data_IF_098731405584
#
_entry.id   IF_098731405584
#
_cell.length_a   1.000
_cell.length_b   1.000
_cell.length_c   1.000
_cell.angle_alpha   90.00
_cell.angle_beta   90.00
_cell.angle_gamma   90.00
#
_symmetry.space_group_name_H-M   'P 1'
#
loop_
_entity.id
_entity.type
_entity.pdbx_description
1 polymer ?
#
# COMPACT_ATOMS: atom_id res chain seq x y z
N UNK A 1 -40.21 -29.42 9.89
CA UNK A 1 -39.25 -29.15 9.06
C UNK A 1 -38.65 -27.78 8.90
N UNK A 2 -36.75 -27.69 9.66
CA UNK A 2 -36.36 -26.57 9.63
C UNK A 2 -35.03 -26.49 9.05
N UNK A 3 -35.36 -26.05 8.25
CA UNK A 3 -33.96 -26.38 7.18
C UNK A 3 -33.01 -25.00 7.56
N UNK A 4 -31.91 -25.95 8.13
CA UNK A 4 -30.55 -25.38 8.17
C UNK A 4 -30.04 -23.86 7.66
N UNK A 5 -29.40 -23.16 8.98
CA UNK A 5 -28.85 -21.80 8.58
C UNK A 5 -28.00 -22.60 8.12
N UNK A 6 -27.37 -21.86 6.98
CA UNK A 6 -25.56 -22.14 6.46
C UNK A 6 -24.56 -21.41 6.71
N UNK A 7 -23.82 -21.61 7.37
CA UNK A 7 -22.53 -20.67 7.80
C UNK A 7 -21.74 -19.99 6.29
N UNK A 8 -21.84 -19.08 5.77
CA UNK A 8 -20.80 -18.65 4.68
C UNK A 8 -19.66 -19.73 4.99
N UNK A 9 -19.51 -19.93 3.61
CA UNK A 9 -18.18 -20.76 3.28
C UNK A 9 -16.95 -19.92 3.49
N UNK A 10 -16.09 -20.52 3.59
CA UNK A 10 -14.72 -19.69 3.52
C UNK A 10 -14.12 -19.44 2.34
N UNK A 11 -14.79 -19.45 1.07
CA UNK A 11 -14.19 -19.62 -0.47
C UNK A 11 -14.66 -18.64 -1.42
N UNK A 12 -15.12 -17.33 -0.94
CA UNK A 12 -15.60 -16.04 -2.13
C UNK A 12 -14.12 -15.37 -1.99
N UNK A 13 -13.48 -16.18 -2.96
CA UNK A 13 -12.15 -15.27 -4.07
C UNK A 13 -12.65 -13.90 -4.11
N UNK A 14 -12.53 -12.32 -3.22
CA UNK A 14 -12.98 -11.46 -3.58
C UNK A 14 -12.26 -10.70 -5.06
N UNK A 15 -13.58 -10.41 -5.78
CA UNK A 15 -13.00 -10.20 -7.26
C UNK A 15 -11.62 -9.08 -7.05
N UNK A 16 -10.71 -9.06 -7.90
CA UNK A 16 -9.56 -8.11 -7.68
C UNK A 16 -10.06 -6.77 -8.44
N UNK A 17 -11.03 -6.91 -9.08
CA UNK A 17 -11.13 -6.04 -10.25
C UNK A 17 -12.58 -4.54 -9.68
N UNK A 18 -12.52 -5.13 -8.66
CA UNK A 18 -13.66 -3.89 -7.81
C UNK A 18 -13.02 -2.82 -6.61
N UNK A 19 -11.34 -3.20 -6.32
CA UNK A 19 -10.75 -2.35 -5.43
C UNK A 19 -10.24 -1.76 -5.91
N UNK A 20 -9.75 -1.56 -7.28
CA UNK A 20 -8.52 -1.18 -7.63
C UNK A 20 -9.22 0.61 -8.17
N UNK A 21 -10.19 0.73 -7.51
CA UNK A 21 -10.62 2.56 -7.61
C UNK A 21 -11.27 2.96 -6.59
N UNK A 22 -11.35 2.65 -5.00
CA UNK A 22 -11.98 2.80 -4.28
C UNK A 22 -11.32 3.82 -2.83
N UNK A 23 -10.99 5.17 -2.72
CA UNK A 23 -11.96 6.30 -2.48
C UNK A 23 -10.97 6.53 -1.15
N UNK A 24 -10.05 7.21 -1.04
CA UNK A 24 -9.42 8.04 -0.39
C UNK A 24 -10.19 9.09 0.18
N UNK A 25 -10.74 9.30 -0.89
CA UNK A 25 -11.55 10.81 -1.37
C UNK A 25 -13.09 10.96 -0.74
N UNK A 26 -13.70 9.99 -0.38
CA UNK A 26 -14.95 10.30 -0.16
C UNK A 26 -15.71 9.69 1.45
N UNK A 27 -15.14 11.16 2.29
CA UNK A 27 -16.43 11.03 3.13
C UNK A 27 -15.59 10.55 4.61
N UNK A 28 -15.44 11.45 5.19
CA UNK A 28 -15.33 12.06 6.55
C UNK A 28 -14.85 10.72 7.62
N UNK A 29 -13.94 9.86 7.09
CA UNK A 29 -13.53 8.60 7.65
C UNK A 29 -12.85 8.58 9.66
N UNK A 30 -13.69 9.38 9.93
CA UNK A 30 -13.24 9.07 11.97
C UNK A 30 -11.34 9.57 11.67
N UNK A 31 -11.07 10.82 11.98
CA UNK A 31 -9.79 11.04 13.48
C UNK A 31 -10.86 10.66 14.41
N UNK A 32 -10.68 9.15 14.72
CA UNK A 32 -10.50 8.97 16.07
C UNK A 32 -9.15 7.75 16.31
N UNK A 33 -8.40 7.61 15.30
CA UNK A 33 -7.01 7.34 15.26
C UNK A 33 -5.99 8.35 15.77
N UNK A 34 -4.86 8.47 16.53
CA UNK A 34 -4.27 9.67 16.65
C UNK A 34 -3.28 9.47 15.95
N UNK A 35 -2.84 8.69 14.92
CA UNK A 35 -1.86 8.82 13.80
C UNK A 35 -1.39 9.77 12.55
N UNK A 36 -2.57 10.45 12.43
CA UNK A 36 -2.59 11.68 11.50
C UNK A 36 -2.91 13.40 11.98
N UNK A 37 -2.33 14.03 12.40
CA UNK A 37 -2.42 15.41 12.73
C UNK A 37 -2.62 15.98 11.70
N UNK A 38 -3.54 16.70 11.92
CA UNK A 38 -4.48 17.45 10.79
C UNK A 38 -3.50 18.43 10.11
N UNK A 39 -2.37 19.43 10.48
CA UNK A 39 -1.27 20.51 10.58
C UNK A 39 -0.30 19.54 9.16
N UNK A 40 -0.29 18.16 9.41
CA UNK A 40 0.37 17.53 8.49
C UNK A 40 -0.27 17.39 7.41
N UNK A 41 -1.63 17.34 7.24
CA UNK A 41 -2.45 16.78 5.89
C UNK A 41 -2.09 17.37 4.82
N UNK A 42 -1.70 18.52 4.37
CA UNK A 42 -0.83 18.77 3.24
C UNK A 42 -0.06 18.51 2.76
N UNK A 43 1.26 18.02 3.43
CA UNK A 43 2.63 17.58 3.44
C UNK A 43 2.42 16.06 2.58
N UNK A 44 1.22 15.14 3.64
CA UNK A 44 0.87 14.15 3.17
C UNK A 44 -0.11 13.75 2.39
N UNK A 45 -0.74 14.65 2.13
CA UNK A 45 -1.51 14.58 0.73
C UNK A 45 0.11 15.17 -0.21
N UNK A 46 1.26 15.49 -0.22
CA UNK A 46 1.77 15.40 -1.03
C UNK A 46 3.07 14.12 -1.45
N UNK A 47 2.82 13.58 -0.19
CA UNK A 47 3.82 12.15 -0.61
C UNK A 47 2.81 10.77 -1.28
N UNK A 48 1.13 11.08 -1.11
CA UNK A 48 0.29 10.66 -1.11
C UNK A 48 0.25 10.56 -3.26
N UNK A 49 1.02 11.79 -3.29
CA UNK A 49 1.16 12.12 -5.05
C UNK A 49 2.34 11.11 -5.19
N UNK A 50 3.45 11.39 -4.40
CA UNK A 50 4.58 10.93 -5.14
C UNK A 50 4.94 9.33 -4.94
N UNK A 51 4.12 8.83 -3.64
CA UNK A 51 3.89 7.64 -3.66
C UNK A 51 2.53 6.82 -3.93
N UNK A 52 2.59 5.57 -4.37
CA UNK A 52 1.33 5.28 -4.36
C UNK A 52 0.47 4.58 -3.21
N UNK A 53 -0.03 5.39 -2.70
CA UNK A 53 -0.64 4.49 -1.37
C UNK A 53 -1.99 4.14 -1.00
N UNK A 54 -2.20 3.09 -0.93
CA UNK A 54 -3.29 2.20 -1.23
C UNK A 54 -3.01 1.14 0.20
N UNK A 55 -4.28 0.74 1.02
CA UNK A 55 -4.27 -0.11 1.82
C UNK A 55 -5.84 -0.94 2.17
N UNK A 56 -5.59 -2.19 2.49
CA UNK A 56 -7.58 -2.85 2.18
C UNK A 56 -7.52 -2.55 3.50
N UNK A 57 -9.12 -2.79 3.68
CA UNK A 57 -10.05 -2.44 4.68
C UNK A 57 -9.18 -3.55 5.79
N UNK A 58 -8.98 -4.80 5.24
CA UNK A 58 -8.23 -5.67 6.19
C UNK A 58 -6.96 -5.41 7.01
N UNK A 59 -6.14 -4.75 6.03
CA UNK A 59 -4.84 -4.47 6.34
C UNK A 59 -5.17 -3.49 7.73
N UNK A 60 -5.98 -2.47 7.34
CA UNK A 60 -6.48 -1.07 8.61
C UNK A 60 -6.61 -1.74 9.81
N UNK A 61 -7.56 -2.99 9.65
CA UNK A 61 -8.20 -3.81 11.10
C UNK A 61 -6.67 -3.74 11.45
N UNK A 62 -6.13 -4.43 11.07
CA UNK A 62 -4.83 -5.05 12.03
C UNK A 62 -3.88 -3.90 12.72
N UNK A 63 -4.33 -2.73 12.46
CA UNK A 63 -3.29 -1.41 13.06
C UNK A 63 -3.77 -1.17 14.57
N UNK A 64 -3.05 -1.12 15.70
CA UNK A 64 -3.27 -1.08 16.88
C UNK A 64 -3.49 0.80 17.04
N UNK A 65 -4.41 1.46 17.03
CA UNK A 65 -4.79 2.76 17.74
C UNK A 65 -4.18 3.61 18.32
N UNK A 66 -4.17 2.51 19.18
CA UNK A 66 -3.43 2.79 20.64
C UNK A 66 -1.83 3.04 20.86
N UNK A 67 -1.65 2.59 20.19
CA UNK A 67 0.11 2.83 19.75
C UNK A 67 0.35 3.23 18.62
N UNK A 68 1.08 4.38 18.92
CA UNK A 68 1.74 5.29 18.57
C UNK A 68 2.92 5.07 17.20
N UNK A 69 3.47 3.94 18.11
CA UNK A 69 4.77 3.24 17.45
C UNK A 69 4.48 1.88 16.41
N UNK A 70 3.15 1.46 16.37
CA UNK A 70 2.28 0.22 15.71
C UNK A 70 3.34 -0.57 14.73
N UNK A 71 4.12 -1.20 14.61
CA UNK A 71 4.62 -1.99 13.33
C UNK A 71 3.70 -2.15 12.07
N UNK A 72 2.46 -2.40 11.95
CA UNK A 72 1.81 -2.35 10.86
C UNK A 72 2.01 -0.76 10.42
N UNK A 73 1.49 -0.15 11.15
CA UNK A 73 0.83 1.37 10.81
C UNK A 73 2.32 2.09 9.90
N UNK A 74 3.08 1.93 10.48
CA UNK A 74 4.42 2.25 9.80
C UNK A 74 4.92 1.65 8.76
N UNK A 75 4.71 0.79 8.18
CA UNK A 75 4.22 -0.22 6.75
C UNK A 75 3.43 0.51 5.74
N UNK A 76 2.35 1.07 6.02
CA UNK A 76 0.82 1.11 5.34
C UNK A 76 0.61 2.95 5.53
N UNK A 77 1.09 3.52 6.74
CA UNK A 77 0.73 4.91 6.59
C UNK A 77 1.95 5.64 5.80
N UNK A 78 1.05 7.00 5.34
CA UNK A 78 2.25 7.49 4.82
C UNK A 78 2.99 8.13 5.86
N UNK A 79 4.24 8.84 5.91
CA UNK A 79 4.70 9.69 6.35
C UNK A 79 5.71 10.94 5.76
N UNK A 80 5.53 11.75 6.63
CA UNK A 80 6.20 12.86 5.78
C UNK A 80 7.42 13.15 5.25
N UNK A 81 8.08 12.51 6.57
CA UNK A 81 9.62 12.10 6.05
C UNK A 81 10.09 11.42 4.73
N UNK A 82 9.23 10.57 4.24
CA UNK A 82 9.29 10.18 3.09
C UNK A 82 9.24 11.12 1.89
N UNK A 83 9.30 12.80 2.10
CA UNK A 83 9.81 13.59 1.11
C UNK A 83 10.97 14.04 1.51
N UNK A 84 12.36 13.48 2.11
CA UNK A 84 13.03 13.64 2.51
C UNK A 84 13.96 12.64 1.50
N UNK A 85 14.54 13.28 0.91
CA UNK A 85 15.34 12.35 0.06
C UNK A 85 16.78 12.73 0.13
N UNK A 86 17.81 11.72 0.67
CA UNK A 86 19.17 12.22 0.70
C UNK A 86 20.21 12.11 -0.32
N UNK A 87 21.50 12.78 -0.55
CA UNK A 87 22.01 12.69 -1.48
C UNK A 87 23.12 11.78 -2.38
N UNK A 88 22.43 10.49 -1.28
CA UNK A 88 22.96 9.01 -1.81
C UNK A 88 21.85 8.27 -2.38
N UNK A 89 20.64 9.03 -2.42
CA UNK A 89 19.55 8.03 -2.86
C UNK A 89 19.80 8.31 -4.25
N UNK A 90 19.21 6.96 -5.51
CA UNK A 90 18.76 7.09 -6.50
C UNK A 90 17.90 6.47 -7.15
N UNK A 91 17.42 6.77 -8.49
CA UNK A 91 15.94 6.33 -8.66
C UNK A 91 16.43 4.62 -8.99
N UNK A 92 17.03 3.84 -9.40
CA UNK A 92 17.41 2.87 -9.76
C UNK A 92 18.69 2.47 -8.88
N UNK A 93 18.25 2.14 -7.43
CA UNK A 93 19.46 1.59 -6.80
C UNK A 93 20.10 0.17 -6.58
N UNK A 94 19.41 -0.37 -7.66
CA UNK A 94 19.99 -1.89 -7.71
C UNK A 94 20.31 -2.13 -9.38
N UNK A 95 19.92 -1.45 -9.78
CA UNK A 95 20.46 -1.27 -11.13
C UNK A 95 19.19 -2.16 -12.79
N UNK A 96 17.89 -2.08 -11.84
CA UNK A 96 16.86 -2.81 -12.80
C UNK A 96 17.34 -2.42 -14.23
N UNK A 97 17.22 -0.99 -14.79
CA UNK A 97 17.24 -0.65 -15.49
C UNK A 97 18.38 -1.26 -16.70
N UNK A 98 20.18 -1.18 -16.44
CA UNK A 98 20.92 -2.01 -16.94
C UNK A 98 20.09 -3.63 -17.40
N UNK A 99 19.50 -4.44 -16.96
CA UNK A 99 19.30 -5.78 -16.87
C UNK A 99 17.93 -5.86 -17.66
N UNK A 100 17.79 -5.15 -18.09
CA UNK A 100 16.43 -4.59 -18.76
C UNK A 100 16.42 -4.53 -20.34
N UNK A 101 16.76 -6.01 -21.30
CA UNK A 101 16.86 -6.06 -22.40
C UNK A 101 15.47 -5.78 -23.24
N UNK A 102 14.56 -5.65 -22.59
CA UNK A 102 13.74 -5.39 -23.20
C UNK A 102 12.12 -5.08 -21.69
N UNK A 103 11.21 -3.69 -22.32
CA UNK A 103 10.33 -3.17 -21.55
C UNK A 103 9.61 -4.58 -21.00
N UNK A 104 9.34 -4.55 -19.62
CA UNK A 104 8.87 -5.66 -18.57
C UNK A 104 9.62 -6.75 -17.99
N UNK A 105 11.22 -7.24 -18.66
CA UNK A 105 11.58 -8.05 -18.09
C UNK A 105 12.97 -7.41 -17.28
N UNK A 106 13.69 -7.54 -16.12
CA UNK A 106 14.95 -7.81 -15.80
C UNK A 106 15.27 -9.39 -15.79
N UNK A 107 16.58 -9.19 -16.44
CA UNK A 107 16.99 -10.57 -16.36
C UNK A 107 18.92 -10.31 -15.72
N UNK A 108 19.01 -9.72 -14.30
CA UNK A 108 19.87 -10.20 -13.56
C UNK A 108 20.82 -11.59 -13.41
N UNK A 109 20.41 -12.25 -13.07
CA UNK A 109 20.95 -13.73 -12.99
C UNK A 109 20.76 -14.34 -14.00
N UNK A 110 21.54 -15.64 -13.66
CA UNK A 110 21.86 -16.78 -14.91
C UNK A 110 20.28 -17.47 -15.55
N UNK A 111 19.60 -18.01 -13.94
CA UNK A 111 18.83 -18.57 -14.15
C UNK A 111 17.60 -18.11 -13.39
N UNK A 112 17.15 -16.89 -13.13
CA UNK A 112 15.86 -16.43 -13.05
C UNK A 112 15.67 -15.05 -14.01
N UNK A 113 14.36 -14.66 -14.35
CA UNK A 113 13.92 -13.34 -14.63
C UNK A 113 13.13 -12.87 -13.83
N UNK A 114 12.62 -11.21 -13.16
CA UNK A 114 11.92 -10.59 -13.52
C UNK A 114 10.46 -10.34 -14.60
N UNK A 115 9.93 -10.74 -14.17
CA UNK A 115 8.01 -10.48 -14.97
C UNK A 115 7.53 -9.56 -14.85
N UNK A 116 7.43 -8.11 -15.36
CA UNK A 116 6.85 -7.04 -14.39
C UNK A 116 5.64 -6.67 -15.91
N UNK A 117 4.18 -6.79 -15.39
CA UNK A 117 3.57 -5.97 -16.74
C UNK A 117 3.27 -5.28 -16.96
N UNK A 118 3.05 -4.65 -17.93
CA UNK A 118 2.71 -3.66 -18.81
C UNK A 118 1.26 -2.53 -19.02
#
# INVERSE_FOLDING_TARGET
>A
MSVQGSTPTENECHNPGESINHKVRRRRQRNKTGHLHNDTLPALETVARQFAVAITPHMLDTIDPHNPNDPVARQFLPDVRELESQSEERIDPIGDEQFSPVPGIVHRYPDRALLLPL
#
